data_IF_565193957076
#
_entry.id   IF_565193957076
#
_cell.length_a   1.000
_cell.length_b   1.000
_cell.length_c   1.000
_cell.angle_alpha   90.00
_cell.angle_beta   90.00
_cell.angle_gamma   90.00
#
_symmetry.space_group_name_H-M   'P 1'
#
loop_
_entity.id
_entity.type
_entity.pdbx_description
1 polymer ?
#
# COMPACT_ATOMS: atom_id res chain seq x y z
N UNK A 1 18.80 13.22 -9.43
CA UNK A 1 18.14 13.67 -8.56
C UNK A 1 17.73 12.26 -7.48
N UNK A 2 18.42 13.13 -5.92
CA UNK A 2 17.84 12.68 -4.61
C UNK A 2 16.48 11.94 -4.62
N UNK A 3 15.80 11.23 -4.86
CA UNK A 3 14.71 10.37 -4.94
C UNK A 3 14.26 10.21 -3.30
N UNK A 4 15.02 10.11 -2.57
CA UNK A 4 14.64 9.85 -0.89
C UNK A 4 14.40 11.65 0.01
N UNK A 5 14.98 12.35 -0.45
CA UNK A 5 14.66 13.81 -0.53
C UNK A 5 14.12 14.79 -0.99
N UNK A 6 13.67 14.16 -2.08
CA UNK A 6 12.89 15.40 -3.20
C UNK A 6 11.35 14.58 -3.82
N UNK A 7 11.58 12.94 -3.36
CA UNK A 7 10.68 12.37 -4.47
C UNK A 7 9.56 13.00 -4.71
N UNK A 8 8.47 13.53 -3.58
CA UNK A 8 7.49 14.56 -2.81
C UNK A 8 7.42 15.83 -3.94
N UNK A 9 8.75 16.31 -3.85
CA UNK A 9 8.51 17.80 -5.05
C UNK A 9 9.31 17.32 -6.32
N UNK A 10 9.59 16.25 -6.97
CA UNK A 10 9.92 15.97 -7.92
C UNK A 10 8.41 15.72 -8.90
N UNK A 11 7.19 15.35 -8.48
CA UNK A 11 6.07 15.70 -9.43
C UNK A 11 5.38 16.79 -9.02
N UNK A 12 4.79 17.68 -10.30
CA UNK A 12 3.73 18.41 -9.96
C UNK A 12 2.53 17.85 -9.91
N UNK A 13 2.39 17.54 -8.32
CA UNK A 13 0.96 17.45 -8.20
C UNK A 13 0.01 17.94 -8.20
N UNK A 14 -0.27 18.98 -8.65
CA UNK A 14 -1.21 20.07 -9.38
C UNK A 14 -1.30 19.91 -10.43
N UNK A 15 0.17 19.91 -11.77
CA UNK A 15 -0.15 19.42 -13.12
C UNK A 15 -1.08 18.45 -13.41
N UNK A 16 -1.63 18.48 -14.32
CA UNK A 16 -2.63 17.63 -15.35
C UNK A 16 -1.99 16.42 -15.60
N UNK A 17 -0.65 16.06 -15.37
CA UNK A 17 -0.35 14.56 -15.88
C UNK A 17 0.43 13.89 -15.09
N UNK A 18 -0.16 13.75 -13.38
CA UNK A 18 0.15 13.13 -12.74
C UNK A 18 -1.03 11.77 -12.24
N UNK A 19 -0.55 10.90 -11.84
CA UNK A 19 -1.11 9.41 -11.47
C UNK A 19 -2.67 9.79 -10.59
N UNK A 20 -2.45 11.22 -9.97
CA UNK A 20 -3.82 11.17 -9.17
C UNK A 20 -4.75 11.25 -10.22
N UNK A 21 -4.37 12.32 -11.02
CA UNK A 21 -5.44 13.06 -11.99
C UNK A 21 -5.75 11.81 -13.07
N UNK A 22 -4.91 11.30 -13.23
CA UNK A 22 -5.25 9.66 -14.03
C UNK A 22 -5.90 8.86 -13.39
N UNK A 23 -6.10 8.48 -12.09
CA UNK A 23 -7.34 7.98 -11.67
C UNK A 23 -8.28 8.46 -11.64
N UNK A 24 -8.67 9.90 -10.97
CA UNK A 24 -9.72 10.02 -11.36
C UNK A 24 -10.29 10.81 -12.76
N UNK A 25 -9.54 10.78 -13.79
CA UNK A 25 -10.29 10.90 -15.17
C UNK A 25 -10.71 9.47 -15.62
N UNK A 26 -10.30 8.60 -15.56
CA UNK A 26 -10.51 6.90 -15.50
C UNK A 26 -11.15 6.28 -14.50
N UNK A 27 -11.57 7.20 -13.81
CA UNK A 27 -12.62 6.28 -12.71
C UNK A 27 -14.02 7.28 -12.95
N UNK A 28 -14.55 8.35 -13.58
CA UNK A 28 -14.91 9.08 -13.82
C UNK A 28 -16.01 8.15 -14.65
N UNK A 29 -15.48 7.31 -15.46
CA UNK A 29 -16.22 6.32 -16.16
C UNK A 29 -17.30 5.21 -15.53
N UNK A 30 -16.66 4.86 -14.01
CA UNK A 30 -16.94 4.11 -13.00
C UNK A 30 -18.49 4.12 -12.06
N UNK A 31 -19.12 3.07 -11.83
CA UNK A 31 -20.20 3.53 -11.29
C UNK A 31 -20.25 4.40 -9.59
N UNK A 32 -18.86 4.51 -8.98
CA UNK A 32 -18.53 5.47 -8.02
C UNK A 32 -17.21 5.87 -8.45
N UNK A 33 -17.64 6.82 -9.04
CA UNK A 33 -16.39 7.69 -9.56
C UNK A 33 -15.65 8.92 -8.99
N UNK A 34 -15.96 8.82 -7.90
CA UNK A 34 -14.87 9.40 -6.61
C UNK A 34 -14.38 8.22 -5.65
N UNK A 35 -13.57 7.29 -5.92
CA UNK A 35 -13.35 6.40 -4.84
C UNK A 35 -13.34 6.53 -3.21
N UNK A 36 -13.56 6.10 -2.52
CA UNK A 36 -13.71 6.04 -1.22
C UNK A 36 -12.23 5.73 -0.68
N UNK A 37 -11.11 5.10 -1.31
CA UNK A 37 -10.60 5.02 -1.20
C UNK A 37 -9.23 4.59 -1.96
N UNK A 38 -7.93 5.25 -1.90
CA UNK A 38 -7.03 4.36 -2.78
C UNK A 38 -6.05 4.45 -1.92
N UNK A 39 -5.34 2.73 -2.33
CA UNK A 39 -4.19 1.83 -1.60
C UNK A 39 -3.28 2.23 -2.00
N UNK A 40 -1.95 2.36 -1.49
CA UNK A 40 -0.35 2.42 -1.88
C UNK A 40 0.50 1.95 -1.48
N UNK A 41 1.81 1.68 -1.50
CA UNK A 41 2.66 1.08 -0.55
C UNK A 41 3.55 2.05 -0.36
N UNK A 42 3.98 2.64 0.93
CA UNK A 42 5.05 3.43 0.47
C UNK A 42 6.58 3.07 0.43
N UNK A 43 7.59 3.78 -0.31
CA UNK A 43 8.86 3.24 -1.10
C UNK A 43 9.59 4.73 -0.19
N UNK A 44 9.57 5.69 -1.20
CA UNK A 44 10.53 6.88 -1.18
C UNK A 44 9.08 7.76 -0.07
N UNK A 45 7.67 7.51 -0.42
CA UNK A 45 6.28 8.58 0.04
C UNK A 45 6.17 9.68 -1.29
N UNK A 46 6.76 9.68 -2.26
CA UNK A 46 6.76 10.89 -3.24
C UNK A 46 5.07 9.98 -3.66
N UNK A 47 4.49 8.85 -3.68
CA UNK A 47 3.09 8.66 -4.49
C UNK A 47 2.47 8.43 -3.37
N UNK A 48 2.22 8.28 -2.21
CA UNK A 48 1.47 9.40 -1.10
C UNK A 48 1.27 10.19 -0.99
N UNK A 49 2.20 10.95 -1.00
CA UNK A 49 2.27 12.28 -0.97
C UNK A 49 1.31 13.12 -1.96
N UNK A 50 1.58 12.67 -3.46
CA UNK A 50 1.41 12.59 -4.64
C UNK A 50 -0.49 12.93 -4.33
N UNK A 51 -1.06 11.50 -3.67
CA UNK A 51 -2.47 11.58 -3.84
C UNK A 51 -3.28 12.01 -2.84
N UNK A 52 -2.54 12.02 -1.95
CA UNK A 52 -2.78 13.06 -0.46
C UNK A 52 -3.15 14.24 -0.69
N UNK A 53 -1.65 14.51 -1.15
CA UNK A 53 -2.07 16.31 -1.94
C UNK A 53 -3.06 16.47 -2.71
N UNK A 54 -3.09 15.64 -3.91
CA UNK A 54 -4.32 15.91 -4.87
C UNK A 54 -5.55 15.99 -4.52
N UNK A 55 -6.29 15.27 -3.74
CA UNK A 55 -7.47 14.62 -2.97
C UNK A 55 -7.84 15.84 -2.30
N UNK A 56 -6.85 16.69 -1.20
CA UNK A 56 -7.00 17.08 -0.29
C UNK A 56 -7.45 18.47 -1.52
N UNK A 57 -6.56 18.84 -2.12
CA UNK A 57 -6.46 20.33 -2.87
C UNK A 57 -7.76 20.11 -4.17
N UNK A 58 -8.12 19.22 -4.81
CA UNK A 58 -9.04 19.06 -5.24
C UNK A 58 -10.40 18.54 -4.44
N UNK A 59 -10.77 18.85 -3.35
CA UNK A 59 -11.55 18.03 -2.20
C UNK A 59 -12.48 16.92 -2.40
N UNK A 60 -11.80 16.08 -2.99
CA UNK A 60 -12.27 14.85 -3.14
C UNK A 60 -12.53 14.05 -1.75
N UNK A 61 -13.77 13.90 -1.63
CA UNK A 61 -14.15 12.90 -0.06
C UNK A 61 -13.70 11.57 -0.37
N UNK A 62 -11.86 11.14 -0.90
CA UNK A 62 -11.21 9.87 -1.09
C UNK A 62 -10.03 9.63 0.19
N UNK A 63 -9.94 8.92 0.74
CA UNK A 63 -9.00 8.58 2.03
C UNK A 63 -8.16 7.90 0.94
N UNK A 64 -6.63 8.27 2.00
CA UNK A 64 -5.44 7.35 1.35
C UNK A 64 -4.94 6.32 2.10
N UNK A 65 -5.19 5.49 1.78
CA UNK A 65 -4.21 4.10 2.89
C UNK A 65 -3.08 3.16 2.41
N UNK A 66 -2.09 3.74 3.61
CA UNK A 66 -0.77 3.23 3.00
C UNK A 66 -0.55 1.92 3.57
N UNK A 67 0.05 0.91 2.56
CA UNK A 67 -0.01 -0.68 2.82
C UNK A 67 1.64 -0.46 3.22
N UNK A 68 2.08 -0.84 4.27
CA UNK A 68 3.19 -1.09 4.84
C UNK A 68 3.98 -2.40 5.09
N UNK A 69 4.85 -2.66 4.86
CA UNK A 69 5.47 -3.81 4.89
C UNK A 69 5.76 -4.43 5.98
N UNK A 70 5.99 -5.55 6.95
CA UNK A 70 6.21 -5.53 7.94
C UNK A 70 7.42 -4.90 8.88
N UNK A 71 8.80 -5.43 8.24
CA UNK A 71 9.96 -4.53 8.21
C UNK A 71 10.13 -3.38 7.45
N UNK A 72 9.40 -2.37 7.97
CA UNK A 72 9.27 -0.76 7.73
C UNK A 72 9.21 -0.46 9.09
N UNK A 73 9.62 1.05 9.18
CA UNK A 73 9.60 2.13 9.79
C UNK A 73 7.96 2.93 9.59
N UNK A 74 7.72 2.75 8.74
CA UNK A 74 6.56 3.93 8.24
C UNK A 74 5.20 3.79 9.24
N UNK A 75 5.03 2.60 9.23
CA UNK A 75 3.62 2.57 10.39
C UNK A 75 4.19 2.96 11.87
N UNK A 76 5.10 2.59 12.17
CA UNK A 76 5.18 3.10 13.66
C UNK A 76 5.74 4.53 13.40
N UNK A 77 6.23 5.14 12.61
CA UNK A 77 6.91 6.57 12.59
C UNK A 77 5.20 7.40 12.45
N UNK A 78 4.32 6.80 11.32
CA UNK A 78 2.44 7.02 11.34
C UNK A 78 2.30 7.62 12.60
N UNK A 79 2.20 6.54 13.41
CA UNK A 79 1.19 6.08 14.90
C UNK A 79 1.91 6.73 15.67
N UNK A 80 3.44 7.59 16.01
CA UNK A 80 4.22 8.52 16.74
C UNK A 80 3.59 9.63 15.99
N UNK A 81 3.56 10.19 14.77
CA UNK A 81 3.11 11.52 13.87
C UNK A 81 1.53 11.98 14.59
N UNK A 82 0.42 10.46 14.45
CA UNK A 82 -1.09 10.81 14.86
C UNK A 82 -0.67 11.05 16.54
N UNK A 83 0.18 10.78 16.78
CA UNK A 83 -0.31 11.24 18.78
C UNK A 83 0.29 12.31 19.02
N UNK A 84 1.08 13.23 17.88
CA UNK A 84 1.55 14.39 18.08
C UNK A 84 3.13 14.46 18.55
N UNK A 85 4.03 13.09 18.33
CA UNK A 85 5.14 13.58 18.74
C UNK A 85 5.62 12.43 17.80
N UNK A 86 6.08 12.97 16.36
CA UNK A 86 6.24 12.06 15.26
C UNK A 86 7.89 12.11 15.40
N UNK A 87 8.13 10.85 15.57
CA UNK A 87 9.35 10.17 15.80
C UNK A 87 10.67 9.87 14.36
N UNK A 88 11.14 10.63 14.30
CA UNK A 88 12.17 11.08 13.03
C UNK A 88 13.07 9.92 13.24
N UNK A 89 13.77 9.79 13.84
CA UNK A 89 14.97 8.67 14.55
C UNK A 89 14.00 7.39 14.51
N UNK A 90 13.72 6.63 13.90
CA UNK A 90 13.58 5.54 13.76
C UNK A 90 13.99 4.41 13.16
N UNK A 91 14.83 3.38 13.62
CA UNK A 91 15.79 2.72 12.47
C UNK A 91 15.33 1.19 13.17
N UNK A 92 15.57 0.75 11.78
CA UNK A 92 15.71 -1.27 11.64
C UNK A 92 16.70 -1.51 11.48
N UNK A 93 17.34 -2.79 12.40
CA UNK A 93 18.28 -3.28 11.53
C UNK A 93 18.15 -4.16 9.99
N UNK A 94 17.32 -4.37 9.68
CA UNK A 94 16.92 -4.87 8.33
C UNK A 94 15.62 -3.85 7.48
N UNK A 95 15.69 -3.95 6.14
CA UNK A 95 14.71 -3.45 5.29
C UNK A 95 13.70 -4.33 5.01
N UNK A 96 13.06 -4.01 4.71
CA UNK A 96 11.57 -4.59 4.03
C UNK A 96 12.08 -6.11 2.82
N UNK A 97 11.52 -7.00 3.18
CA UNK A 97 11.63 -7.92 2.02
C UNK A 97 10.95 -7.99 0.92
N UNK A 98 9.99 -6.82 0.86
CA UNK A 98 9.14 -6.78 -0.66
C UNK A 98 9.70 -5.04 -1.25
N UNK A 99 10.50 -5.62 -2.39
CA UNK A 99 11.26 -4.65 -2.80
C UNK A 99 10.30 -3.23 -3.62
N UNK A 100 11.18 -2.23 -3.51
CA UNK A 100 10.27 -0.84 -3.79
C UNK A 100 9.54 -0.32 -2.40
N UNK A 101 8.82 -0.86 -1.72
CA UNK A 101 8.16 0.00 -0.54
C UNK A 101 8.62 -1.00 0.86
N UNK A 102 8.28 -0.08 1.77
CA UNK A 102 9.32 -0.30 3.36
C UNK A 102 10.40 0.39 3.63
N UNK A 103 10.88 1.00 4.71
CA UNK A 103 11.67 1.74 4.98
C UNK A 103 12.71 1.33 6.16
N UNK A 104 13.82 1.10 6.48
CA UNK A 104 14.45 1.10 7.54
C UNK A 104 14.88 2.00 8.50
N UNK A 105 14.18 3.24 7.94
CA UNK A 105 14.34 4.63 8.20
C UNK A 105 13.63 5.71 7.63
N UNK A 106 13.16 6.19 8.70
CA UNK A 106 12.27 7.59 7.95
C UNK A 106 12.48 8.25 6.85
N UNK A 107 11.83 8.59 5.78
CA UNK A 107 12.24 9.38 4.74
C UNK A 107 11.75 10.44 4.72
N UNK A 108 12.53 11.66 4.57
CA UNK A 108 12.01 12.71 4.47
C UNK A 108 10.54 13.36 3.32
N UNK A 109 10.95 12.25 2.55
CA UNK A 109 9.56 12.54 1.28
C UNK A 109 8.50 11.91 1.55
N UNK A 110 8.53 11.06 2.73
CA UNK A 110 6.62 10.73 3.54
C UNK A 110 6.48 11.58 4.13
N UNK A 111 5.23 12.02 3.90
CA UNK A 111 4.36 13.13 4.55
C UNK A 111 3.26 12.27 5.23
N UNK A 112 3.27 12.09 6.28
CA UNK A 112 2.21 11.41 6.93
C UNK A 112 0.88 12.32 7.32
N UNK A 113 0.72 13.82 7.40
CA UNK A 113 -0.09 14.39 6.85
C UNK A 113 -0.78 14.59 5.69
N UNK A 114 -0.33 13.45 4.41
CA UNK A 114 -1.05 12.80 3.36
C UNK A 114 -1.79 11.59 3.45
N UNK A 115 -1.54 10.74 4.49
CA UNK A 115 -2.11 9.68 4.64
C UNK A 115 -3.09 9.71 6.01
N UNK A 116 -4.34 9.10 5.14
CA UNK A 116 -5.46 9.09 6.15
C UNK A 116 -5.69 7.49 6.89
N UNK A 117 -4.82 6.77 6.57
CA UNK A 117 -4.82 5.38 7.19
C UNK A 117 -3.48 4.76 6.74
N UNK A 118 -2.86 3.93 8.00
CA UNK A 118 -1.62 2.91 7.64
C UNK A 118 -2.39 1.32 7.84
N UNK A 119 -1.82 0.24 6.78
CA UNK A 119 -1.90 -0.74 7.60
C UNK A 119 -0.55 -2.06 7.55
N UNK A 120 -0.26 -2.36 8.44
CA UNK A 120 1.03 -3.16 8.66
C UNK A 120 0.73 -4.79 8.41
N UNK A 121 1.35 -5.36 6.83
CA UNK A 121 1.29 -6.32 5.96
C UNK A 121 2.40 -7.07 6.27
N UNK A 122 2.25 -8.19 6.89
CA UNK A 122 3.27 -9.46 6.76
C UNK A 122 3.81 -9.75 5.44
N UNK A 123 5.01 -9.95 5.36
CA UNK A 123 6.25 -10.03 3.91
C UNK A 123 5.13 -11.12 3.32
N UNK A 124 4.71 -12.02 4.01
CA UNK A 124 4.21 -13.45 3.51
C UNK A 124 3.52 -13.23 2.79
N UNK A 125 2.17 -12.53 3.66
CA UNK A 125 1.02 -12.18 2.89
C UNK A 125 1.04 -11.37 1.45
N UNK A 126 1.81 -10.54 2.08
CA UNK A 126 2.10 -9.76 0.23
C UNK A 126 2.25 -10.68 -0.80
N UNK A 127 3.34 -11.74 -0.59
CA UNK A 127 3.64 -12.44 -1.50
C UNK A 127 3.06 -13.74 -1.74
N UNK A 128 1.82 -14.15 -1.36
CA UNK A 128 1.08 -14.87 -1.46
C UNK A 128 -0.43 -14.10 -2.57
N UNK A 129 -0.22 -12.81 -2.45
CA UNK A 129 -0.93 -11.88 -2.74
C UNK A 129 -1.08 -11.53 -3.98
N UNK A 130 0.37 -11.39 -3.99
CA UNK A 130 1.25 -11.18 -5.76
C UNK A 130 0.90 -12.24 -6.20
N UNK A 131 1.18 -13.83 -6.20
CA UNK A 131 0.74 -15.00 -6.59
C UNK A 131 -0.35 -14.99 -7.38
N UNK A 132 -1.40 -14.97 -5.89
CA UNK A 132 -2.65 -14.80 -6.76
C UNK A 132 -3.51 -14.23 -7.67
N UNK A 133 -2.76 -12.75 -7.54
CA UNK A 133 -3.50 -11.63 -8.48
C UNK A 133 -2.43 -11.77 -9.66
N UNK A 134 -1.09 -12.47 -9.42
CA UNK A 134 -0.75 -12.80 -11.56
C UNK A 134 -1.61 -14.12 -11.85
N UNK A 135 -1.93 -14.82 -11.06
CA UNK A 135 -3.15 -16.05 -12.09
C UNK A 135 -4.22 -15.36 -11.94
N UNK A 136 -4.63 -14.07 -11.60
CA UNK A 136 -6.33 -13.40 -11.73
C UNK A 136 -6.35 -12.81 -13.76
N UNK A 137 -5.07 -11.81 -12.89
CA UNK A 137 -4.79 -11.45 -14.58
C UNK A 137 -4.14 -11.80 -15.38
N UNK A 138 -3.64 -13.22 -15.46
CA UNK A 138 -2.75 -13.80 -16.27
C UNK A 138 -1.60 -13.41 -16.74
N UNK A 139 -0.67 -12.35 -15.79
CA UNK A 139 0.40 -11.67 -15.55
C UNK A 139 1.29 -11.56 -14.67
N UNK A 140 2.64 -11.84 -14.58
CA UNK A 140 3.14 -11.62 -13.34
C UNK A 140 3.50 -9.89 -12.42
N UNK A 141 3.15 -9.72 -11.53
CA UNK A 141 3.18 -8.43 -10.85
C UNK A 141 3.89 -8.56 -9.75
N UNK A 142 4.80 -7.23 -9.22
CA UNK A 142 5.81 -7.18 -7.90
C UNK A 142 4.83 -7.28 -6.73
N UNK A 143 6.07 -7.97 -5.46
CA UNK A 143 5.34 -7.81 -4.18
C UNK A 143 4.49 -6.73 -3.51
N UNK A 144 5.06 -5.37 -4.20
CA UNK A 144 4.09 -4.36 -3.52
C UNK A 144 3.31 -4.35 -3.95
N UNK A 145 2.56 -4.82 -5.50
CA UNK A 145 1.32 -5.29 -5.58
C UNK A 145 0.93 -6.05 -4.99
N UNK A 146 1.16 -7.07 -4.41
CA UNK A 146 0.40 -7.59 -3.54
C UNK A 146 -0.15 -7.15 -1.96
N UNK A 147 1.17 -6.70 -1.73
CA UNK A 147 1.25 -5.86 -0.42
C UNK A 147 -0.19 -4.85 -0.81
N UNK A 148 -0.19 -3.69 -1.53
CA UNK A 148 -1.30 -3.36 -1.57
C UNK A 148 -2.50 -4.23 -2.16
N UNK A 149 -2.48 -5.15 -2.58
CA UNK A 149 -4.07 -6.06 -2.54
C UNK A 149 -4.25 -6.75 -1.62
N UNK A 150 -3.26 -6.55 -0.26
CA UNK A 150 -3.99 -7.18 0.91
C UNK A 150 -4.59 -6.00 1.81
N UNK A 151 -4.06 -5.34 1.65
CA UNK A 151 -4.84 -3.70 1.72
C UNK A 151 -6.16 -3.48 1.69
N UNK A 152 -6.46 -3.59 0.40
CA UNK A 152 -7.65 -3.73 -0.39
C UNK A 152 -8.13 -4.46 -0.04
N UNK A 153 -8.16 -5.93 0.50
CA UNK A 153 -9.20 -7.17 1.05
C UNK A 153 -9.16 -6.26 2.29
N UNK A 154 -8.61 -6.25 2.79
CA UNK A 154 -8.47 -5.98 4.70
C UNK A 154 -9.81 -4.70 4.37
N UNK A 155 -9.75 -3.62 3.37
CA UNK A 155 -10.32 -2.65 3.44
C UNK A 155 -11.45 -3.13 2.81
N UNK A 156 -11.85 -3.69 1.85
CA UNK A 156 -12.69 -4.11 1.67
C UNK A 156 -13.77 -4.90 2.67
N UNK A 157 -13.42 -5.67 3.25
CA UNK A 157 -13.78 -6.29 4.79
C UNK A 157 -14.29 -4.94 5.84
N UNK A 158 -13.63 -4.42 6.38
CA UNK A 158 -13.83 -3.25 6.95
C UNK A 158 -15.24 -2.42 6.35
N UNK A 159 -15.50 -2.05 4.91
CA UNK A 159 -16.06 -1.63 4.49
C UNK A 159 -17.50 -2.07 4.17
N UNK A 160 -17.70 -4.00 3.92
CA UNK A 160 -18.67 -4.82 4.02
C UNK A 160 -19.32 -4.58 5.37
N UNK A 161 -18.35 -4.95 6.18
CA UNK A 161 -18.97 -4.97 8.20
C UNK A 161 -19.29 -3.86 8.77
N UNK A 162 -19.19 -2.35 7.88
CA UNK A 162 -19.53 -1.20 7.91
C UNK A 162 -20.61 -0.68 6.97
N UNK A 163 -21.14 -1.35 6.01
CA UNK A 163 -22.31 -1.64 5.47
C UNK A 163 -22.30 -0.39 4.44
N UNK A 164 -20.95 0.09 4.38
CA UNK A 164 -20.48 1.39 3.11
C UNK A 164 -19.80 0.57 1.72
N UNK A 165 -20.41 1.77 0.80
CA UNK A 165 -20.56 0.87 -0.64
C UNK A 165 -19.57 1.91 -1.22
N UNK A 166 -18.43 1.84 -1.93
CA UNK A 166 -17.87 2.62 -3.22
C UNK A 166 -16.65 1.95 -3.67
N UNK A 167 -16.29 2.49 -4.61
CA UNK A 167 -14.84 2.00 -5.06
C UNK A 167 -13.81 2.12 -4.17
N UNK A 168 -12.54 0.91 -4.45
CA UNK A 168 -11.30 1.20 -3.79
C UNK A 168 -10.25 1.02 -5.18
N UNK A 169 -9.33 1.84 -5.31
CA UNK A 169 -8.58 2.09 -6.08
C UNK A 169 -7.04 1.71 -5.41
N UNK A 170 -6.32 0.79 -6.17
CA UNK A 170 -5.07 0.28 -6.22
C UNK A 170 -4.13 1.11 -7.49
N UNK A 171 -2.69 0.67 -6.88
CA UNK A 171 -1.82 1.01 -7.92
C UNK A 171 -0.77 -0.95 -7.59
N UNK A 172 -1.37 -1.13 -9.49
CA UNK A 172 -0.09 -2.02 -9.62
C UNK A 172 1.25 -1.92 -10.03
N UNK A 173 2.17 -2.01 -9.04
CA UNK A 173 3.63 -1.12 -9.19
C UNK A 173 4.05 -1.90 -10.44
N UNK A 174 5.27 -2.78 -10.31
CA UNK A 174 5.91 -3.19 -11.26
C UNK A 174 5.83 -4.96 -12.04
N UNK A 175 6.12 -4.65 -13.15
CA UNK A 175 6.13 -6.20 -13.56
C UNK A 175 6.81 -7.41 -12.72
N UNK A 176 6.17 -8.71 -12.47
CA UNK A 176 6.78 -9.18 -11.51
C UNK A 176 7.93 -9.87 -12.73
N UNK A 177 8.05 -10.22 -13.88
CA UNK A 177 9.38 -10.98 -14.33
C UNK A 177 10.58 -11.12 -13.95
N UNK A 178 11.28 -9.37 -13.33
CA UNK A 178 12.49 -9.69 -12.97
C UNK A 178 12.49 -10.01 -11.70
N UNK A 179 11.08 -10.92 -11.24
CA UNK A 179 11.40 -11.33 -9.42
C UNK A 179 11.39 -13.40 -9.87
N UNK A 180 11.46 -13.54 -11.16
CA UNK A 180 11.63 -14.96 -11.60
C UNK A 180 12.74 -15.99 -10.53
N UNK A 181 13.70 -15.19 -10.16
CA UNK A 181 14.94 -16.04 -9.56
C UNK A 181 14.11 -15.76 -7.95
N UNK A 182 13.66 -14.84 -7.34
CA UNK A 182 13.48 -14.70 -5.93
C UNK A 182 11.79 -15.21 -5.72
N UNK A 183 10.52 -13.95 -5.74
CA UNK A 183 10.02 -13.99 -5.07
C UNK A 183 8.37 -14.79 -6.04
N UNK A 184 9.38 -15.46 -7.33
CA UNK A 184 8.34 -16.73 -8.31
C UNK A 184 9.38 -17.82 -7.89
N UNK A 185 10.05 -17.75 -6.94
CA UNK A 185 10.56 -19.19 -6.52
C UNK A 185 10.40 -19.94 -5.54
N UNK A 186 9.92 -20.78 -5.33
CA UNK A 186 9.86 -21.87 -4.00
C UNK A 186 11.01 -21.89 -3.10
N UNK A 187 11.91 -22.25 -3.57
CA UNK A 187 13.35 -22.23 -3.03
C UNK A 187 14.10 -20.92 -2.55
N UNK A 188 13.84 -20.00 -3.05
CA UNK A 188 14.26 -18.70 -2.34
C UNK A 188 13.32 -18.56 -1.18
N UNK A 189 11.98 -18.81 -1.15
CA UNK A 189 11.51 -18.59 0.53
C UNK A 189 12.17 -19.52 1.52
N UNK A 190 12.37 -20.52 1.08
CA UNK A 190 13.39 -21.65 2.47
C UNK A 190 14.44 -20.96 2.47
N UNK A 191 15.06 -20.72 1.79
CA UNK A 191 16.58 -19.77 1.76
C UNK A 191 16.41 -18.18 2.50
N UNK A 192 15.42 -17.71 2.49
CA UNK A 192 14.80 -16.92 3.23
C UNK A 192 14.31 -16.66 4.82
N UNK A 193 13.97 -18.11 4.60
CA UNK A 193 13.23 -18.96 5.77
C UNK A 193 11.56 -18.69 5.94
N UNK A 194 11.13 -17.98 5.23
CA UNK A 194 9.98 -17.62 4.96
C UNK A 194 8.83 -19.16 4.92
N UNK A 195 7.87 -19.27 5.45
CA UNK A 195 6.98 -19.73 5.23
C UNK A 195 5.74 -19.18 4.68
N UNK A 196 4.97 -19.87 3.33
CA UNK A 196 4.08 -18.52 2.79
C UNK A 196 2.74 -19.96 2.78
N UNK A 197 2.67 -21.05 3.28
CA UNK A 197 1.36 -22.20 3.05
C UNK A 197 0.49 -21.35 4.08
N UNK A 198 0.54 -20.89 5.36
CA UNK A 198 -0.30 -20.36 5.92
C UNK A 198 -1.35 -19.03 4.91
N UNK A 199 -0.63 -18.04 4.70
CA UNK A 199 -0.56 -17.18 3.80
C UNK A 199 -1.20 -17.14 2.74
N UNK A 200 -0.63 -18.53 1.74
CA UNK A 200 -1.65 -18.94 0.51
C UNK A 200 -3.00 -19.18 1.16
N UNK A 201 -3.09 -20.08 1.84
CA UNK A 201 -4.55 -21.11 2.17
C UNK A 201 -5.36 -19.87 3.10
N UNK A 202 -5.06 -18.87 3.55
CA UNK A 202 -5.44 -17.39 3.94
C UNK A 202 -5.86 -16.40 3.07
N UNK A 203 -5.18 -16.21 1.89
CA UNK A 203 -5.43 -15.28 0.83
C UNK A 203 -6.18 -16.33 -0.33
N UNK A 204 -6.64 -17.15 -0.62
CA UNK A 204 -7.13 -18.04 -1.16
C UNK A 204 -8.51 -18.02 -0.76
N UNK A 205 -8.96 -18.38 0.72
CA UNK A 205 -9.93 -18.11 1.46
C UNK A 205 -10.70 -16.88 1.36
N UNK A 206 -9.81 -15.50 1.51
CA UNK A 206 -10.00 -14.24 1.00
C UNK A 206 -10.76 -14.21 -0.44
N UNK A 207 -9.91 -14.42 -1.01
CA UNK A 207 -10.64 -14.61 -2.68
C UNK A 207 -11.94 -15.42 -2.96
N UNK A 208 -12.29 -16.29 -2.17
CA UNK A 208 -13.46 -17.09 -2.05
C UNK A 208 -14.38 -16.05 -1.40
N UNK A 209 -14.34 -15.03 -1.07
CA UNK A 209 -14.98 -14.40 0.10
C UNK A 209 -15.03 -14.28 1.47
N UNK A 210 -14.37 -14.95 1.89
CA UNK A 210 -13.66 -15.18 3.15
C UNK A 210 -13.00 -13.88 3.94
N UNK A 211 -13.20 -13.95 5.84
CA UNK A 211 -12.20 -12.88 5.79
C UNK A 211 -11.05 -13.18 5.93
N UNK A 212 -10.05 -11.90 5.91
CA UNK A 212 -8.56 -12.13 6.19
C UNK A 212 -8.19 -11.90 7.99
N UNK A 213 -7.19 -12.38 8.20
CA UNK A 213 -7.02 -12.35 9.94
C UNK A 213 -6.93 -10.43 10.05
N UNK A 214 -7.41 -10.43 10.53
CA UNK A 214 -7.53 -8.76 11.45
C UNK A 214 -5.61 -8.21 11.53
N UNK A 215 -5.06 -7.66 10.91
CA UNK A 215 -4.17 -6.78 10.35
C UNK A 215 -3.93 -5.71 11.16
N UNK A 216 -2.83 -4.90 11.59
CA UNK A 216 -2.67 -4.30 12.69
C UNK A 216 -2.44 -2.68 11.89
N UNK A 217 -3.68 -1.87 12.25
CA UNK A 217 -4.14 -0.94 11.53
C UNK A 217 -3.87 0.74 12.22
N UNK A 218 -3.68 1.52 11.84
CA UNK A 218 -3.49 2.84 12.45
C UNK A 218 -4.27 3.98 11.67
N UNK A 219 -5.37 4.59 12.02
CA UNK A 219 -5.95 5.66 11.26
C UNK A 219 -6.42 6.72 11.83
N UNK A 220 -6.37 8.15 10.91
CA UNK A 220 -6.30 9.30 11.91
C UNK A 220 -8.05 9.24 12.09
N UNK A 221 -8.10 9.53 13.20
CA UNK A 221 -9.93 10.21 13.59
C UNK A 221 -10.75 11.05 12.80
N UNK A 222 -11.45 10.85 12.59
CA UNK A 222 -12.80 11.76 11.39
C UNK A 222 -12.46 12.80 11.80
N UNK A 223 -11.39 13.95 10.76
CA UNK A 223 -11.63 15.14 11.41
C UNK A 223 -13.33 15.88 11.27
N UNK A 224 -13.38 16.25 12.87
CA UNK A 224 -14.75 17.06 13.37
C UNK A 224 -14.84 18.00 13.10
#
# INVERSE_FOLDING_TARGET
MDQFTYAERATDWRANNNIAESIFHQMAQEPHPVPAWIVCGPGTGGTSATLGRFVRYRRHDTRILCADPEHSVYFDFYRSALAGAPDVGLTLGRGSGIEGIGRPQVEASFVAGCVDAMLKVPDTLSLAAMRLVSLQLGRRVGGSTGTNMVAVLQLAQRMRQAGQSGSIVTILCDSGERYAHSYYNPAWYAAQGLDVTQADAALAAAFAGQNLPALAMAERGAAG
#
